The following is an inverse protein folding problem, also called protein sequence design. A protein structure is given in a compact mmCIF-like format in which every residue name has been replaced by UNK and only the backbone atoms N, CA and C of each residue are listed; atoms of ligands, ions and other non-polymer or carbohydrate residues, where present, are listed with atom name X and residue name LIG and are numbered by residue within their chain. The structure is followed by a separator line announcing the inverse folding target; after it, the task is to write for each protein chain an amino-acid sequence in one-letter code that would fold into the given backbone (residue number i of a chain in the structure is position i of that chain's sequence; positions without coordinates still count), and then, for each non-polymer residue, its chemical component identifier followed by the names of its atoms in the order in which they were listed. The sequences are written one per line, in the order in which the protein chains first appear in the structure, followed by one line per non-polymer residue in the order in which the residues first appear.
data_IF_311821927700
#
_entry.id   IF_311821927700
#
_cell.length_a   1.000
_cell.length_b   1.000
_cell.length_c   1.000
_cell.angle_alpha   90.00
_cell.angle_beta   90.00
_cell.angle_gamma   90.00
#
_symmetry.space_group_name_H-M   'P 1'
#
loop_
_entity.id
_entity.type
_entity.pdbx_description
1 polymer ?
#
# COMPACT_ATOMS: atom_id res chain seq x y z
N UNK A 1 15.64 -17.46 19.25
CA UNK A 1 16.39 -18.18 19.40
C UNK A 1 16.99 -18.61 17.98
N UNK A 2 16.84 -18.76 17.00
CA UNK A 2 17.35 -18.91 15.98
C UNK A 2 18.35 -17.62 15.46
N UNK A 3 17.74 -16.48 15.65
CA UNK A 3 18.85 -15.28 15.31
C UNK A 3 20.13 -15.41 16.30
N UNK A 4 19.90 -15.74 18.07
CA UNK A 4 20.79 -15.74 18.43
C UNK A 4 21.91 -16.67 18.32
N UNK A 5 21.77 -17.71 18.16
CA UNK A 5 22.33 -19.31 17.49
C UNK A 5 23.05 -18.48 16.36
N UNK A 6 22.72 -18.21 15.22
CA UNK A 6 23.13 -17.58 14.10
C UNK A 6 24.52 -16.79 14.62
N UNK A 7 24.00 -15.67 15.85
CA UNK A 7 25.11 -14.72 16.18
C UNK A 7 26.54 -15.44 17.13
N UNK A 8 25.26 -16.18 17.81
CA UNK A 8 27.11 -16.88 18.61
C UNK A 8 27.49 -17.62 17.63
N UNK A 9 27.57 -18.27 17.19
CA UNK A 9 28.03 -19.34 16.00
C UNK A 9 28.84 -18.54 15.19
N UNK A 10 28.23 -17.74 14.22
CA UNK A 10 28.45 -16.92 13.30
C UNK A 10 28.63 -17.69 12.02
N UNK A 11 27.28 -18.11 12.14
CA UNK A 11 27.30 -19.51 10.44
C UNK A 11 26.00 -18.19 9.53
N UNK A 12 25.85 -18.66 8.06
CA UNK A 12 25.15 -18.24 7.23
C UNK A 12 23.74 -19.21 7.52
N UNK A 13 22.88 -18.55 7.20
CA UNK A 13 21.46 -19.21 7.08
C UNK A 13 20.58 -18.85 6.02
N UNK A 14 20.33 -19.97 5.73
CA UNK A 14 19.22 -19.72 4.29
C UNK A 14 17.92 -20.21 4.82
N UNK A 15 16.67 -19.09 4.79
CA UNK A 15 15.46 -20.05 5.15
C UNK A 15 14.45 -19.43 4.24
N UNK A 16 14.41 -20.48 3.53
CA UNK A 16 12.45 -20.28 2.69
C UNK A 16 11.29 -20.23 3.50
N UNK A 17 10.67 -19.68 3.30
CA UNK A 17 9.48 -20.01 3.73
C UNK A 17 8.24 -19.22 2.98
N UNK A 18 7.23 -19.22 3.23
CA UNK A 18 5.50 -18.54 3.19
C UNK A 18 5.21 -17.79 3.88
N UNK A 19 6.09 -17.72 5.20
CA UNK A 19 5.19 -16.26 6.16
C UNK A 19 6.11 -15.32 6.11
N UNK A 20 5.42 -14.48 5.84
CA UNK A 20 6.82 -13.18 5.56
C UNK A 20 6.51 -12.31 6.80
N UNK A 21 5.89 -12.73 8.07
CA UNK A 21 6.10 -12.07 9.47
C UNK A 21 7.23 -12.75 10.10
N UNK A 22 7.35 -13.98 9.57
CA UNK A 22 8.86 -15.27 10.12
C UNK A 22 10.02 -14.44 9.78
N UNK A 23 10.00 -14.67 8.14
CA UNK A 23 11.03 -13.71 7.53
C UNK A 23 11.74 -12.55 7.56
N UNK A 24 10.41 -11.66 7.90
CA UNK A 24 11.13 -10.21 8.09
C UNK A 24 11.51 -10.20 9.71
N UNK A 25 10.95 -10.91 10.43
CA UNK A 25 11.36 -11.05 11.99
C UNK A 25 12.79 -11.05 12.12
N UNK A 26 13.25 -12.94 11.28
CA UNK A 26 14.68 -13.16 11.57
C UNK A 26 15.75 -12.81 10.25
N UNK A 27 15.21 -12.48 9.22
CA UNK A 27 16.36 -12.01 8.30
C UNK A 27 16.98 -10.87 8.28
N UNK A 28 18.45 -11.06 8.42
CA UNK A 28 19.60 -9.84 7.78
C UNK A 28 18.72 -9.29 6.45
N UNK A 29 18.83 -10.04 5.33
CA UNK A 29 18.14 -9.58 4.06
C UNK A 29 17.41 -10.68 3.38
N UNK A 30 15.98 -10.74 2.85
CA UNK A 30 15.53 -11.03 2.16
C UNK A 30 15.45 -11.00 0.60
N UNK A 31 14.80 -12.24 0.01
CA UNK A 31 14.77 -12.12 -1.30
C UNK A 31 13.32 -12.81 -1.37
N UNK A 32 12.32 -11.63 -2.19
CA UNK A 32 11.22 -12.03 -2.89
C UNK A 32 10.91 -12.82 -4.30
N UNK A 33 10.63 -13.73 -4.51
CA UNK A 33 10.57 -14.51 -5.86
C UNK A 33 9.48 -14.22 -6.21
N UNK A 34 9.08 -14.62 -7.24
CA UNK A 34 7.66 -14.97 -7.98
C UNK A 34 8.62 -15.45 -9.42
N UNK A 35 7.42 -16.93 -10.11
CA UNK A 35 7.77 -17.98 -10.68
C UNK A 35 9.09 -18.18 -11.20
N UNK A 36 10.19 -18.65 -10.21
CA UNK A 36 11.67 -18.61 -10.60
C UNK A 36 12.33 -17.49 -11.00
N UNK A 37 11.91 -16.37 -10.72
CA UNK A 37 12.63 -15.01 -11.03
C UNK A 37 12.68 -14.28 -9.13
N UNK A 38 13.75 -13.61 -9.45
CA UNK A 38 14.08 -12.64 -8.09
C UNK A 38 13.37 -11.16 -8.66
N UNK A 39 12.22 -10.88 -7.76
CA UNK A 39 12.18 -9.46 -8.13
C UNK A 39 12.15 -8.64 -7.45
N UNK A 40 12.32 -9.21 -5.96
CA UNK A 40 13.46 -7.45 -5.27
C UNK A 40 14.33 -8.24 -3.93
N UNK A 41 15.41 -7.79 -4.08
CA UNK A 41 16.50 -8.72 -2.67
C UNK A 41 16.75 -7.38 -2.16
N UNK A 42 16.61 -6.84 -0.54
CA UNK A 42 16.68 -6.22 0.42
C UNK A 42 17.13 -6.42 1.80
N UNK A 43 17.38 -5.00 2.48
CA UNK A 43 16.98 -5.70 3.63
C UNK A 43 14.73 -5.66 4.29
N UNK A 44 14.49 -6.33 4.94
CA UNK A 44 13.05 -6.29 5.46
C UNK A 44 12.57 -5.27 5.59
N UNK A 45 13.12 -4.26 6.22
CA UNK A 45 12.34 -2.83 6.18
C UNK A 45 12.19 -2.37 4.65
N UNK A 46 13.57 -2.54 3.99
CA UNK A 46 13.71 -1.69 2.54
C UNK A 46 12.66 -2.46 2.12
N UNK A 47 12.45 -3.74 1.85
CA UNK A 47 11.58 -4.19 1.10
C UNK A 47 9.98 -3.68 1.45
N UNK A 48 9.57 -3.64 2.37
CA UNK A 48 8.44 -3.40 3.20
C UNK A 48 8.06 -1.72 2.65
N UNK A 49 9.12 -1.07 2.64
CA UNK A 49 9.38 0.67 2.54
C UNK A 49 9.21 1.42 1.14
N UNK A 50 10.05 0.48 0.32
CA UNK A 50 10.44 0.53 -1.15
C UNK A 50 10.57 -0.39 -1.73
N UNK A 51 9.26 -1.22 -2.06
CA UNK A 51 8.86 -2.20 -2.75
C UNK A 51 9.08 -2.28 -4.57
N UNK A 52 9.50 -2.72 -5.39
CA UNK A 52 10.51 -2.02 -6.43
C UNK A 52 9.23 -2.02 -7.52
N UNK A 53 8.35 -3.27 -7.21
CA UNK A 53 6.69 -2.96 -8.05
C UNK A 53 6.03 -3.15 -6.89
N UNK A 54 4.62 -3.10 -7.99
CA UNK A 54 3.27 -3.91 -7.02
C UNK A 54 3.52 -4.68 -6.80
N UNK A 55 3.88 -5.89 -7.21
CA UNK A 55 4.28 -7.16 -6.99
C UNK A 55 4.84 -7.57 -5.72
N UNK A 56 5.26 -6.69 -5.59
CA UNK A 56 6.54 -6.60 -4.17
C UNK A 56 5.77 -6.00 -3.13
N UNK A 57 5.13 -4.69 -3.52
CA UNK A 57 3.93 -4.30 -2.72
C UNK A 57 2.91 -4.99 -1.82
N UNK A 58 2.22 -5.72 -3.10
CA UNK A 58 0.94 -6.58 -2.47
C UNK A 58 1.74 -7.69 -1.83
N UNK A 59 2.55 -8.58 -2.38
CA UNK A 59 3.17 -9.54 -1.57
C UNK A 59 3.91 -9.29 -0.33
N UNK A 60 4.09 -8.18 0.03
CA UNK A 60 5.03 -7.65 1.75
C UNK A 60 3.85 -7.33 2.53
N UNK A 61 2.54 -7.11 2.07
CA UNK A 61 1.38 -6.92 3.40
C UNK A 61 -0.05 -6.39 2.15
N UNK A 62 -0.90 -5.99 3.14
CA UNK A 62 -2.29 -5.54 2.37
C UNK A 62 -2.14 -4.26 1.69
N UNK A 63 -2.34 -3.62 0.76
CA UNK A 63 -2.07 -2.50 -0.32
C UNK A 63 -3.12 -2.31 -0.81
N UNK A 64 -3.52 -1.12 -0.77
CA UNK A 64 -4.44 0.04 -1.67
C UNK A 64 -4.18 0.39 -2.73
N UNK A 65 -4.25 0.16 -4.25
CA UNK A 65 -4.01 0.49 -4.93
C UNK A 65 -5.07 1.50 -6.12
N UNK A 66 -4.48 2.86 -6.54
CA UNK A 66 -5.53 3.50 -6.81
C UNK A 66 -4.95 4.07 -8.03
N UNK A 67 -6.04 3.84 -9.01
CA UNK A 67 -5.73 4.41 -10.49
C UNK A 67 -5.64 5.92 -10.44
N UNK A 68 -4.53 6.45 -11.08
CA UNK A 68 -4.77 7.89 -11.04
C UNK A 68 -4.45 8.95 -12.44
N UNK A 69 -5.41 9.75 -12.68
CA UNK A 69 -5.09 10.94 -13.62
C UNK A 69 -3.86 11.85 -13.13
N UNK A 70 -3.10 12.69 -13.66
CA UNK A 70 -2.52 13.92 -13.78
C UNK A 70 -2.48 14.62 -14.74
N UNK A 71 -3.06 15.67 -14.71
CA UNK A 71 -3.61 17.13 -15.40
C UNK A 71 -2.78 18.41 -14.82
N UNK A 72 -2.47 18.94 -15.54
CA UNK A 72 -2.19 20.56 -15.18
C UNK A 72 -1.08 20.49 -13.45
N UNK A 73 -0.86 19.72 -13.37
CA UNK A 73 0.32 19.55 -12.17
C UNK A 73 -0.36 19.32 -10.87
N UNK A 74 -1.19 18.41 -11.30
CA UNK A 74 -2.47 17.78 -9.95
C UNK A 74 -2.34 16.26 -10.32
N UNK A 75 -3.04 15.86 -9.10
CA UNK A 75 -3.64 13.92 -9.29
C UNK A 75 -4.96 14.08 -8.76
N UNK A 76 -5.83 13.37 -9.95
CA UNK A 76 -6.89 13.04 -9.92
C UNK A 76 -7.32 11.80 -9.59
N UNK A 77 -8.30 11.11 -8.66
CA UNK A 77 -8.91 9.95 -9.19
C UNK A 77 -9.38 9.52 -10.36
N UNK A 78 -9.20 8.54 -10.75
CA UNK A 78 -9.32 8.18 -12.20
C UNK A 78 -10.92 7.36 -11.59
N UNK A 79 -11.62 8.83 -13.02
CA UNK A 79 -13.17 8.97 -12.93
C UNK A 79 -13.94 10.16 -12.11
N UNK A 80 -13.11 10.33 -11.16
CA UNK A 80 -13.40 12.13 -10.57
C UNK A 80 -12.57 13.00 -10.75
N UNK A 81 -12.44 14.14 -11.80
CA UNK A 81 -12.11 15.15 -11.90
C UNK A 81 -12.36 16.49 -10.81
N UNK A 82 -13.43 16.39 -9.93
CA UNK A 82 -13.86 17.45 -9.36
C UNK A 82 -12.98 18.29 -8.14
N UNK A 83 -12.44 17.23 -7.61
CA UNK A 83 -11.25 17.63 -6.43
C UNK A 83 -10.27 16.78 -6.77
N UNK A 84 -8.72 17.19 -6.34
CA UNK A 84 -7.57 16.81 -6.65
C UNK A 84 -7.01 16.26 -5.35
N UNK A 85 -6.48 14.77 -5.48
CA UNK A 85 -5.64 14.32 -4.02
C UNK A 85 -4.69 15.34 -3.40
N UNK A 86 -4.32 15.14 -2.37
CA UNK A 86 -3.00 15.96 -1.93
C UNK A 86 -2.28 15.18 -2.07
N UNK A 87 -1.92 14.76 -3.10
CA UNK A 87 -0.30 14.27 -3.34
C UNK A 87 1.00 14.91 -4.25
N UNK A 88 2.11 15.29 -4.05
CA UNK A 88 3.15 15.77 -4.62
C UNK A 88 3.07 14.51 -5.86
N UNK A 89 2.86 15.26 -6.91
CA UNK A 89 3.42 14.67 -8.40
C UNK A 89 4.50 14.74 -8.86
N UNK A 90 5.18 13.02 -9.53
CA UNK A 90 7.00 12.51 -8.99
C UNK A 90 7.50 13.64 -10.54
N UNK A 91 8.47 14.05 -10.32
CA UNK A 91 8.89 14.71 -11.89
C UNK A 91 9.12 14.09 -13.22
N UNK A 92 8.68 12.74 -13.12
CA UNK A 92 9.01 11.90 -14.15
C UNK A 92 7.19 10.85 -14.58
N UNK A 93 6.61 11.63 -13.41
CA UNK A 93 4.97 10.89 -13.93
C UNK A 93 4.58 11.15 -15.08
N UNK A 94 4.17 9.74 -15.73
CA UNK A 94 3.37 9.61 -16.76
C UNK A 94 1.64 10.46 -16.58
N UNK A 95 1.05 10.65 -17.71
CA UNK A 95 -0.04 10.91 -17.44
C UNK A 95 -1.17 10.22 -16.64
N UNK A 96 -1.02 9.27 -16.57
CA UNK A 96 -1.79 8.13 -15.90
C UNK A 96 -0.88 6.99 -14.99
N UNK A 97 -1.29 6.47 -13.81
CA UNK A 97 -0.29 6.08 -12.82
C UNK A 97 -1.18 5.04 -11.88
N UNK A 98 -0.80 4.36 -11.25
CA UNK A 98 -1.43 3.87 -10.04
C UNK A 98 -0.38 4.90 -8.60
N UNK A 99 -1.34 4.67 -8.03
CA UNK A 99 -0.78 5.03 -6.42
C UNK A 99 -0.76 3.92 -5.82
N UNK A 100 -0.27 3.73 -4.96
CA UNK A 100 -0.08 2.51 -4.02
C UNK A 100 0.38 2.90 -2.20
N UNK A 101 -0.24 2.43 -1.69
CA UNK A 101 -0.61 2.83 -0.05
C UNK A 101 -0.49 1.58 1.10
N UNK A 102 -0.74 1.61 2.25
CA UNK A 102 -0.90 0.49 3.19
C UNK A 102 -2.33 0.92 3.51
N UNK A 103 -3.41 0.40 3.52
CA UNK A 103 -4.69 0.68 4.27
C UNK A 103 -4.51 1.78 5.86
N UNK A 104 -3.32 0.85 6.30
CA UNK A 104 -3.20 2.06 7.65
C UNK A 104 -2.23 3.21 7.52
N UNK A 105 -1.81 3.78 6.32
CA UNK A 105 -1.52 4.82 5.80
C UNK A 105 -2.24 5.79 5.37
N UNK A 106 -3.57 5.24 5.53
CA UNK A 106 -4.82 6.47 4.71
C UNK A 106 -5.30 7.12 5.94
N UNK A 107 -5.23 8.05 6.00
CA UNK A 107 -5.89 8.68 7.35
C UNK A 107 -7.17 9.25 7.04
N UNK A 108 -8.14 8.81 7.54
CA UNK A 108 -9.88 9.44 7.86
C UNK A 108 -9.78 10.34 8.80
N UNK A 109 -10.60 11.03 8.10
CA UNK A 109 -10.79 12.71 8.46
C UNK A 109 -12.19 13.37 8.37
N UNK A 110 -12.73 14.45 9.21
CA UNK A 110 -13.77 14.90 8.99
C UNK A 110 -13.59 15.97 7.97
N UNK A 111 -12.54 16.56 8.05
CA UNK A 111 -12.46 18.02 7.18
C UNK A 111 -11.01 18.36 6.43
N UNK A 112 -10.21 17.25 6.65
CA UNK A 112 -8.70 17.60 5.82
C UNK A 112 -8.80 16.53 4.77
N UNK A 113 -8.33 16.47 3.60
CA UNK A 113 -7.91 15.69 2.31
C UNK A 113 -9.26 15.70 1.51
N UNK A 114 -9.13 14.74 0.74
CA UNK A 114 -10.14 14.64 -0.37
C UNK A 114 -11.88 14.03 0.00
N UNK A 115 -12.45 14.98 0.05
CA UNK A 115 -13.48 14.49 0.59
C UNK A 115 -14.72 13.42 -0.42
N UNK A 116 -15.12 12.32 0.81
CA UNK A 116 -16.05 11.69 0.06
C UNK A 116 -16.81 11.20 1.33
N UNK A 117 -17.66 9.91 1.22
CA UNK A 117 -18.29 9.39 2.79
C UNK A 117 -17.87 7.96 3.10
N UNK A 118 -18.46 7.20 3.73
CA UNK A 118 -18.03 5.86 3.81
C UNK A 118 -19.09 4.96 3.45
N UNK A 119 -18.15 4.17 2.44
CA UNK A 119 -19.52 3.57 2.29
C UNK A 119 -19.78 1.98 2.83
N UNK A 120 -18.81 1.54 3.64
CA UNK A 120 -18.97 0.42 4.43
C UNK A 120 -17.90 0.74 5.47
N UNK A 121 -18.03 0.26 6.89
CA UNK A 121 -17.32 -0.01 7.82
C UNK A 121 -17.73 -1.42 8.43
N UNK A 122 -16.20 -1.93 9.00
CA UNK A 122 -16.10 -3.42 9.27
C UNK A 122 -15.39 -2.91 10.51
N UNK A 123 -15.98 -3.84 11.69
CA UNK A 123 -15.19 -3.83 13.31
C UNK A 123 -14.39 -5.12 13.26
N UNK A 124 -13.10 -5.32 12.80
CA UNK A 124 -12.22 -6.03 13.48
C UNK A 124 -11.64 -6.15 14.99
N UNK A 125 -10.91 -7.39 15.13
CA UNK A 125 -10.74 -7.50 16.53
C UNK A 125 -9.34 -6.24 16.96
N UNK A 126 -8.63 -5.84 16.22
CA UNK A 126 -7.64 -5.51 16.49
C UNK A 126 -8.12 -3.76 15.82
N UNK A 127 -8.70 -3.45 14.67
CA UNK A 127 -8.81 -2.14 14.01
C UNK A 127 -10.49 -2.04 13.41
N UNK A 128 -10.43 -1.13 13.72
CA UNK A 128 -11.70 -0.97 12.20
C UNK A 128 -11.46 -0.52 10.43
N UNK A 129 -12.00 -1.24 9.98
CA UNK A 129 -11.78 -0.67 8.48
C UNK A 129 -12.81 -0.46 7.57
N UNK A 130 -12.95 0.45 6.44
CA UNK A 130 -13.68 1.56 5.85
C UNK A 130 -13.35 1.13 4.20
N UNK A 131 -14.53 1.57 3.73
CA UNK A 131 -14.71 1.36 2.41
C UNK A 131 -14.75 2.74 1.92
N UNK A 132 -13.86 3.45 1.23
CA UNK A 132 -14.43 4.75 0.58
C UNK A 132 -14.22 4.84 -0.97
N UNK A 133 -15.57 5.64 -1.51
CA UNK A 133 -15.70 5.90 -2.61
C UNK A 133 -14.11 6.93 -3.11
N UNK A 134 -13.27 6.45 -4.29
CA UNK A 134 -12.34 7.46 -4.57
C UNK A 134 -12.08 7.47 -6.06
N UNK A 135 -13.14 8.47 -7.02
CA UNK A 135 -13.26 7.84 -8.27
C UNK A 135 -14.14 7.01 -8.33
N UNK A 136 -13.75 6.12 -9.29
CA UNK A 136 -14.58 4.71 -10.01
C UNK A 136 -13.97 3.50 -9.10
N UNK A 137 -13.22 3.99 -7.89
CA UNK A 137 -12.79 2.92 -7.06
C UNK A 137 -13.14 2.74 -5.52
N UNK A 138 -13.13 1.80 -4.97
CA UNK A 138 -13.45 1.39 -3.56
C UNK A 138 -12.05 1.10 -2.90
N UNK A 139 -11.90 2.71 -1.97
CA UNK A 139 -10.39 2.45 -1.80
C UNK A 139 -10.79 1.90 -0.09
N UNK A 140 -9.66 0.93 0.39
CA UNK A 140 -9.77 0.48 2.00
C UNK A 140 -9.13 1.49 2.81
N UNK A 141 -9.29 1.67 3.92
CA UNK A 141 -8.93 2.44 4.81
C UNK A 141 -8.88 1.57 6.01
N UNK A 142 -7.69 1.69 7.04
CA UNK A 142 -7.84 0.84 8.22
C UNK A 142 -6.91 1.79 9.33
N UNK A 143 -7.95 2.18 10.30
CA UNK A 143 -8.00 2.76 11.23
C UNK A 143 -8.05 2.12 13.07
N UNK A 144 -7.28 2.97 13.94
CA UNK A 144 -7.57 2.36 15.35
C UNK A 144 -9.18 2.67 15.86
N UNK A 145 -9.93 1.75 16.43
CA UNK A 145 -11.23 1.88 17.07
C UNK A 145 -11.19 3.14 17.58
N UNK A 146 -10.73 3.60 17.95
CA UNK A 146 -10.69 5.68 18.51
C UNK A 146 -11.68 6.63 17.49
N UNK A 147 -10.98 5.94 16.24
CA UNK A 147 -11.61 6.65 14.60
C UNK A 147 -13.06 6.48 14.51
N UNK A 148 -13.88 6.84 14.33
CA UNK A 148 -15.46 6.71 14.16
C UNK A 148 -16.37 7.22 13.28
N UNK A 149 -16.46 6.65 12.14
CA UNK A 149 -17.80 7.28 11.13
C UNK A 149 -18.49 6.28 10.74
N UNK A 150 -19.67 6.28 10.73
CA UNK A 150 -20.81 5.61 10.53
C UNK A 150 -20.89 5.51 8.89
N UNK A 151 -21.60 4.14 8.13
CA UNK A 151 -21.79 4.00 6.95
C UNK A 151 -22.42 5.81 6.77
N UNK A 152 -22.50 6.34 5.27
CA UNK A 152 -23.22 7.40 4.85
C UNK A 152 -22.10 8.59 5.19
N UNK A 153 -22.08 8.61 6.14
CA UNK A 153 -21.45 9.82 7.19
C UNK A 153 -19.86 10.65 5.92
N UNK A 154 -20.47 11.33 5.69
CA UNK A 154 -18.82 11.97 4.82
C UNK A 154 -17.75 12.10 5.74
N UNK A 155 -16.93 12.23 5.08
CA UNK A 155 -15.07 12.31 5.30
C UNK A 155 -14.24 12.68 4.56
N UNK A 156 -13.04 12.87 4.68
CA UNK A 156 -12.06 13.21 4.05
C UNK A 156 -10.77 12.02 4.04
N UNK A 157 -10.22 11.96 3.33
CA UNK A 157 -9.16 10.75 3.49
C UNK A 157 -7.76 12.08 2.60
N UNK A 158 -7.09 11.36 3.55
CA UNK A 158 -5.19 11.96 3.44
C UNK A 158 -4.85 11.24 2.94
N UNK A 159 -3.64 10.35 2.28
CA UNK A 159 -2.93 9.35 1.97
C UNK A 159 -1.62 10.10 2.53
N UNK A 160 -0.82 9.10 3.56
CA UNK A 160 0.26 9.15 3.82
C UNK A 160 1.57 8.27 2.76
N UNK A 161 2.66 8.39 2.61
CA UNK A 161 3.71 7.97 2.17
C UNK A 161 3.54 7.03 0.83
N UNK A 162 2.85 7.47 -0.07
CA UNK A 162 2.47 7.34 -1.17
C UNK A 162 3.27 6.86 -2.35
N UNK A 163 2.94 5.57 -2.94
CA UNK A 163 4.22 5.12 -3.67
C UNK A 163 3.58 4.95 -5.47
N UNK A 164 4.58 5.11 -6.36
CA UNK A 164 3.69 5.69 -7.43
C UNK A 164 4.69 4.20 -8.10
N UNK A 165 3.97 4.04 -9.46
CA UNK A 165 4.00 2.75 -10.27
C UNK A 165 3.43 2.77 -11.81
N UNK A 166 4.21 2.33 -12.71
CA UNK A 166 3.37 2.58 -14.07
C UNK A 166 1.98 2.04 -14.38
N UNK A 167 0.96 2.10 -14.99
CA UNK A 167 0.18 2.07 -15.19
C UNK A 167 0.14 0.54 -16.08
N UNK A 168 1.06 0.31 -16.97
CA UNK A 168 1.43 -1.25 -17.30
C UNK A 168 1.54 -2.11 -16.45
N UNK A 169 2.25 -2.36 -15.22
CA UNK A 169 2.35 -3.53 -13.88
C UNK A 169 0.92 -3.48 -14.04
N UNK A 170 -0.06 -2.98 -14.28
CA UNK A 170 -1.05 -3.63 -13.51
C UNK A 170 -2.04 -4.31 -14.53
N UNK A 171 -1.85 -4.25 -16.34
CA UNK A 171 -1.66 -5.16 -17.16
C UNK A 171 -1.02 -6.80 -17.20
N UNK A 172 0.25 -6.21 -16.83
CA UNK A 172 1.37 -7.65 -16.85
C UNK A 172 0.62 -8.25 -15.38
N UNK A 173 0.47 -8.00 -14.06
CA UNK A 173 -0.44 -8.62 -13.46
C UNK A 173 -1.70 -9.19 -13.32
N UNK A 174 -2.76 -8.76 -14.14
CA UNK A 174 -3.84 -9.55 -14.50
C UNK A 174 -4.09 -10.47 -15.50
N UNK A 175 -2.47 -10.45 -16.16
CA UNK A 175 -2.02 -11.22 -17.41
C UNK A 175 -1.84 -12.96 -17.01
N UNK A 176 -1.14 -12.81 -15.17
CA UNK A 176 -1.09 -14.28 -14.36
C UNK A 176 -1.83 -14.69 -13.83
#
# INVERSE_FOLDING_TARGET
EIKELQRKFNFTIIFVTHDQSEAMAISDRMMVCDMGRIMQIDTPENLYRKPNSRFVHSFLGESTFMDVVIKDGRVYPKGDFSQPLHLAVPADAASEMVVATRPNAIRLTSDQGFRTHVEKRIFLTDRTEYLVPVGEQLVKVETPHRVVFSPGEACCIDIADPMWYPLEDKKAEEER
#
